data_IF_901558982495
#
_entry.id   IF_901558982495
#
_cell.length_a   1.000
_cell.length_b   1.000
_cell.length_c   1.000
_cell.angle_alpha   90.00
_cell.angle_beta   90.00
_cell.angle_gamma   90.00
#
_symmetry.space_group_name_H-M   'P 1'
#
loop_
_entity.id
_entity.type
_entity.pdbx_description
1 polymer ?
#
# COMPACT_ATOMS: atom_id res chain seq x y z
N UNK A 1 56.07 7.98 52.54
CA UNK A 1 55.04 7.21 52.30
C UNK A 1 53.40 7.88 52.25
N UNK A 2 52.97 8.63 53.06
CA UNK A 2 52.00 9.58 52.79
C UNK A 2 51.26 10.18 51.63
N UNK A 3 52.77 11.15 51.34
CA UNK A 3 52.34 11.98 50.13
C UNK A 3 51.80 10.78 48.70
N UNK A 4 53.07 9.80 48.82
CA UNK A 4 52.94 9.12 47.25
C UNK A 4 51.52 8.05 47.29
N UNK A 5 51.26 7.67 48.48
CA UNK A 5 49.65 7.35 48.48
C UNK A 5 48.54 8.41 48.24
N UNK A 6 49.10 9.32 48.34
CA UNK A 6 47.79 10.43 48.36
C UNK A 6 47.74 10.76 46.35
N UNK A 7 48.35 10.72 46.02
CA UNK A 7 49.04 10.82 44.65
C UNK A 7 48.79 9.95 43.66
N UNK A 8 49.05 8.31 44.53
CA UNK A 8 48.23 7.46 43.46
C UNK A 8 46.44 7.27 43.69
N UNK A 9 46.17 7.82 44.32
CA UNK A 9 44.97 7.90 44.92
C UNK A 9 44.04 8.98 43.91
N UNK A 10 44.64 10.22 43.86
CA UNK A 10 44.22 10.93 42.57
C UNK A 10 44.43 10.15 41.20
N UNK A 11 45.44 10.27 41.10
CA UNK A 11 45.53 9.46 39.77
C UNK A 11 44.65 7.98 39.37
N UNK A 12 44.55 7.25 40.35
CA UNK A 12 43.52 6.15 39.93
C UNK A 12 41.97 7.05 39.95
N UNK A 13 41.91 8.33 40.75
CA UNK A 13 40.07 9.01 40.61
C UNK A 13 40.42 9.27 39.20
N UNK A 14 40.65 10.20 38.72
CA UNK A 14 41.21 10.77 37.24
C UNK A 14 41.25 9.85 36.32
N UNK A 15 41.58 8.87 36.26
CA UNK A 15 41.91 7.51 35.47
C UNK A 15 40.27 6.86 35.50
N UNK A 16 39.68 6.61 36.42
CA UNK A 16 38.09 6.03 37.09
C UNK A 16 37.33 6.77 35.81
N UNK A 17 37.69 8.46 36.58
CA UNK A 17 36.89 9.54 35.81
C UNK A 17 36.79 9.88 34.27
N UNK A 18 37.94 9.99 33.53
CA UNK A 18 37.99 9.43 32.16
C UNK A 18 37.76 8.17 31.48
N UNK A 19 37.43 7.15 32.17
CA UNK A 19 36.95 5.96 31.63
C UNK A 19 35.37 5.89 31.64
N UNK A 20 34.68 6.80 32.50
CA UNK A 20 33.73 7.07 33.07
C UNK A 20 32.85 7.58 32.06
N UNK A 21 33.87 8.73 31.74
CA UNK A 21 33.33 9.86 30.89
C UNK A 21 33.44 9.29 29.26
N UNK A 22 34.38 8.48 28.80
CA UNK A 22 34.55 7.59 27.92
C UNK A 22 33.05 6.75 27.52
N UNK A 23 33.06 6.09 28.26
CA UNK A 23 31.97 4.93 28.62
C UNK A 23 30.54 5.71 28.10
N UNK A 24 30.31 6.70 28.60
CA UNK A 24 29.35 7.59 28.46
C UNK A 24 28.68 8.63 27.04
N UNK A 25 30.04 8.97 27.08
CA UNK A 25 30.22 9.35 25.03
C UNK A 25 30.07 8.32 24.53
N UNK A 26 30.57 7.30 24.48
CA UNK A 26 30.13 5.98 23.64
C UNK A 26 29.04 5.30 23.73
N UNK A 27 28.22 5.67 25.20
CA UNK A 27 26.63 4.91 25.40
C UNK A 27 25.43 5.91 24.52
N UNK A 28 26.21 7.05 24.63
CA UNK A 28 25.43 8.35 23.65
C UNK A 28 25.50 7.93 22.63
N UNK A 29 27.16 7.96 21.83
CA UNK A 29 26.86 7.95 20.23
C UNK A 29 26.75 6.59 19.71
N UNK A 30 26.14 5.30 20.35
CA UNK A 30 25.15 3.88 20.17
C UNK A 30 24.11 4.35 20.47
N UNK A 31 23.35 5.20 21.56
CA UNK A 31 22.26 5.77 21.14
C UNK A 31 21.76 6.84 20.13
N UNK A 32 22.54 7.04 19.83
CA UNK A 32 22.16 7.83 18.07
C UNK A 32 22.23 7.11 17.58
N UNK A 33 23.27 6.42 17.19
CA UNK A 33 23.13 5.60 16.27
C UNK A 33 22.40 4.61 16.00
N UNK A 34 21.70 4.16 17.58
CA UNK A 34 20.81 3.22 17.18
C UNK A 34 18.81 4.11 16.65
N UNK A 35 19.04 5.31 17.12
CA UNK A 35 18.18 6.37 16.82
C UNK A 35 17.92 6.62 15.07
N UNK A 36 19.11 6.90 14.54
CA UNK A 36 19.57 7.04 13.29
C UNK A 36 19.20 5.42 12.38
N UNK A 37 19.84 4.63 12.92
CA UNK A 37 19.01 3.10 12.25
C UNK A 37 17.85 3.03 11.93
N UNK A 38 17.19 3.28 13.28
CA UNK A 38 15.57 3.42 13.46
C UNK A 38 14.84 4.04 12.73
N UNK A 39 14.92 5.14 12.53
CA UNK A 39 14.65 6.25 11.33
C UNK A 39 14.63 5.59 9.37
N UNK A 40 15.77 5.53 9.75
CA UNK A 40 16.01 4.58 8.78
C UNK A 40 15.20 3.52 8.48
N UNK A 41 15.12 2.91 9.23
CA UNK A 41 14.76 1.22 8.80
C UNK A 41 12.79 1.39 8.94
N UNK A 42 12.37 2.79 9.58
CA UNK A 42 10.87 3.65 9.08
C UNK A 42 10.75 3.81 7.81
N UNK A 43 11.69 4.87 7.39
CA UNK A 43 11.31 5.25 6.04
C UNK A 43 11.77 3.93 5.16
N UNK A 44 12.71 3.22 5.33
CA UNK A 44 12.59 2.29 4.20
C UNK A 44 11.17 0.89 4.24
N UNK A 45 10.75 0.96 5.37
CA UNK A 45 9.49 0.15 5.65
C UNK A 45 8.09 1.02 5.02
N UNK A 46 8.02 2.11 4.80
CA UNK A 46 7.28 2.92 4.21
C UNK A 46 6.91 3.09 2.65
N UNK A 47 8.81 3.05 2.29
CA UNK A 47 9.06 3.15 1.37
C UNK A 47 8.41 2.09 0.33
N UNK A 48 8.88 0.63 1.53
CA UNK A 48 8.83 -0.88 0.53
C UNK A 48 6.92 -0.81 0.35
N UNK A 49 6.39 -0.14 1.11
CA UNK A 49 4.94 -0.18 1.70
C UNK A 49 4.31 0.47 -0.11
N UNK A 50 4.92 1.77 0.02
CA UNK A 50 4.33 2.20 -1.07
C UNK A 50 5.02 1.68 -3.00
N UNK A 51 5.76 1.24 -2.55
CA UNK A 51 6.57 0.38 -3.73
C UNK A 51 5.35 -1.22 -4.05
N UNK A 52 4.72 -1.27 -3.00
CA UNK A 52 4.05 -2.84 -3.07
C UNK A 52 3.04 -2.46 -3.45
N UNK A 53 2.36 -1.43 -2.92
CA UNK A 53 0.86 -0.91 -3.07
C UNK A 53 0.92 -0.59 -4.81
N UNK A 54 2.01 0.30 -5.03
CA UNK A 54 1.65 0.74 -6.34
C UNK A 54 2.32 -0.70 -7.42
N UNK A 55 2.90 -1.61 -7.07
CA UNK A 55 3.09 -2.62 -8.08
C UNK A 55 2.03 -3.36 -8.30
N UNK A 56 1.20 -3.57 -7.15
CA UNK A 56 -0.54 -4.11 -7.64
C UNK A 56 -1.09 -3.76 -8.21
N UNK A 57 -1.22 -2.19 -8.22
CA UNK A 57 -1.55 -1.48 -9.20
C UNK A 57 -1.83 -1.55 -10.82
N UNK A 58 -0.39 -1.54 -10.60
CA UNK A 58 0.32 -1.52 -12.04
C UNK A 58 0.25 -3.06 -12.93
N UNK A 59 -0.18 -3.90 -11.93
CA UNK A 59 0.02 -4.79 -12.54
C UNK A 59 -0.82 -5.57 -13.55
N UNK A 60 -2.44 -4.79 -13.16
CA UNK A 60 -3.65 -5.22 -13.86
C UNK A 60 -3.10 -4.19 -15.76
N UNK A 61 -2.39 -3.07 -15.58
CA UNK A 61 -1.77 -2.41 -16.31
C UNK A 61 -1.19 -3.14 -17.48
N UNK A 62 -0.05 -3.53 -16.92
CA UNK A 62 1.13 -4.70 -17.52
C UNK A 62 0.58 -5.82 -18.97
N UNK A 63 -0.70 -5.60 -18.51
CA UNK A 63 -1.70 -6.92 -19.41
C UNK A 63 -2.31 -5.89 -20.51
N UNK A 64 -2.41 -5.06 -20.60
CA UNK A 64 -2.95 -3.92 -21.80
C UNK A 64 -2.56 -3.97 -22.81
N UNK A 65 -3.09 -3.50 -23.84
CA UNK A 65 -2.54 -3.94 -25.59
C UNK A 65 -2.42 -3.01 -25.90
N UNK A 66 -2.52 -1.66 -25.42
CA UNK A 66 -2.54 -0.43 -26.51
C UNK A 66 -1.91 0.79 -24.94
N UNK A 67 -0.78 1.42 -25.25
CA UNK A 67 -0.68 2.98 -24.47
C UNK A 67 0.03 2.14 -23.43
N UNK A 68 -0.06 3.12 -22.19
CA UNK A 68 0.44 3.47 -20.75
C UNK A 68 -0.80 4.26 -19.86
N UNK A 69 -0.96 4.02 -18.61
CA UNK A 69 -1.46 4.93 -17.73
C UNK A 69 -1.25 6.29 -18.26
N UNK A 70 -2.12 7.34 -18.18
CA UNK A 70 -2.12 8.58 -18.50
C UNK A 70 -1.82 9.42 -17.43
N UNK A 71 -1.13 10.57 -17.00
CA UNK A 71 -1.01 11.74 -16.35
C UNK A 71 -2.02 11.63 -15.17
N UNK A 72 -3.15 11.50 -15.60
CA UNK A 72 -4.11 11.60 -14.80
C UNK A 72 -4.49 10.36 -13.95
N UNK A 73 -4.08 9.21 -15.05
CA UNK A 73 -4.86 7.62 -14.16
C UNK A 73 -3.34 7.29 -12.77
N UNK A 74 -1.91 7.74 -13.24
CA UNK A 74 -1.07 8.34 -12.21
C UNK A 74 -1.15 9.41 -10.78
N UNK A 75 -1.92 10.23 -11.16
CA UNK A 75 -2.14 11.15 -10.15
C UNK A 75 -3.17 10.89 -9.40
N UNK A 76 -3.99 9.76 -9.45
CA UNK A 76 -5.30 9.20 -8.94
C UNK A 76 -4.57 7.82 -8.06
N UNK A 77 -4.05 7.08 -9.00
CA UNK A 77 -3.22 6.26 -8.45
C UNK A 77 -2.17 6.26 -7.14
N UNK A 78 -1.47 7.68 -7.07
CA UNK A 78 -0.38 8.34 -6.22
C UNK A 78 -1.77 8.80 -5.09
N UNK A 79 -2.92 9.80 -5.54
CA UNK A 79 -3.96 9.59 -3.80
C UNK A 79 -4.51 8.58 -3.47
N UNK A 80 -4.66 7.48 -4.01
CA UNK A 80 -5.33 6.00 -3.77
C UNK A 80 -3.81 5.13 -2.55
N UNK A 81 -2.92 5.30 -3.09
CA UNK A 81 -1.67 4.94 -2.68
C UNK A 81 -1.69 5.76 -1.24
N UNK A 82 -1.57 6.90 -1.14
CA UNK A 82 -0.96 7.78 -0.33
C UNK A 82 -2.04 7.86 0.45
N UNK A 83 -3.41 7.53 0.43
CA UNK A 83 -5.13 7.54 1.26
C UNK A 83 -4.54 5.96 1.78
N UNK A 84 -4.51 4.79 1.70
CA UNK A 84 -3.89 3.81 2.15
C UNK A 84 -3.21 4.25 3.24
N UNK A 85 -1.62 4.27 2.58
CA UNK A 85 -0.50 4.23 3.56
C UNK A 85 -1.14 5.24 5.20
N UNK A 86 -1.56 6.29 4.49
CA UNK A 86 -1.64 7.62 5.53
C UNK A 86 -2.87 6.58 6.60
N UNK A 87 -3.92 6.67 6.16
CA UNK A 87 -5.08 6.45 6.59
C UNK A 87 -5.30 4.85 7.62
N UNK A 88 -4.66 3.95 6.94
CA UNK A 88 -4.83 2.63 7.40
C UNK A 88 -6.16 2.33 7.37
N UNK A 89 -6.74 2.01 6.49
CA UNK A 89 -8.87 1.56 6.18
C UNK A 89 -8.52 0.51 7.12
N UNK A 90 -9.18 0.74 7.73
CA UNK A 90 -10.75 -0.14 8.88
C UNK A 90 -11.01 -1.41 7.57
N UNK A 91 -11.38 -2.49 7.95
CA UNK A 91 -12.17 -3.01 6.62
C UNK A 91 -13.21 -3.26 7.06
N UNK A 92 -14.16 -2.87 6.07
CA UNK A 92 -15.46 -2.45 6.29
C UNK A 92 -16.84 -3.78 5.46
N UNK A 93 -16.64 -4.62 6.76
CA UNK A 93 -17.56 -5.85 6.67
C UNK A 93 -18.78 -5.60 5.90
N UNK A 94 -19.58 -4.88 6.89
CA UNK A 94 -21.04 -4.32 6.12
C UNK A 94 -21.39 -4.02 4.65
N UNK A 95 -20.38 -2.93 4.49
CA UNK A 95 -20.45 -2.59 2.80
C UNK A 95 -20.10 -3.95 2.14
N UNK A 96 -18.98 -5.10 2.38
CA UNK A 96 -18.34 -6.49 1.54
C UNK A 96 -19.95 -7.39 1.70
N UNK A 97 -20.43 -7.15 2.74
CA UNK A 97 -21.61 -8.16 3.13
C UNK A 97 -22.71 -7.85 1.93
N UNK A 98 -22.82 -6.51 1.61
CA UNK A 98 -23.88 -5.75 0.92
C UNK A 98 -23.52 -6.13 -0.81
N UNK A 99 -22.40 -5.78 -0.85
CA UNK A 99 -21.97 -6.12 -2.11
C UNK A 99 -21.99 -7.36 -2.36
N UNK A 100 -21.71 -8.74 -1.64
CA UNK A 100 -21.66 -10.29 -1.95
C UNK A 100 -22.91 -10.05 -2.16
N UNK A 101 -23.88 -10.24 -1.58
CA UNK A 101 -25.51 -9.96 -1.28
C UNK A 101 -25.99 -9.66 -3.17
N UNK A 102 -25.57 -8.36 -3.53
CA UNK A 102 -26.42 -7.68 -4.60
C UNK A 102 -25.59 -8.32 -5.54
N UNK A 103 -24.39 -8.69 -6.10
CA UNK A 103 -23.50 -9.73 -6.67
C UNK A 103 -24.57 -10.71 -6.92
N UNK A 104 -24.87 -11.86 -5.97
CA UNK A 104 -25.22 -12.53 -5.89
C UNK A 104 -26.89 -12.90 -6.69
N UNK A 105 -27.45 -12.12 -5.67
CA UNK A 105 -29.32 -11.38 -5.94
C UNK A 105 -29.90 -10.86 -6.97
N UNK A 106 -28.58 -10.18 -7.84
CA UNK A 106 -28.97 -9.35 -8.71
C UNK A 106 -28.85 -9.69 -10.12
N UNK A 107 -29.61 -9.90 -11.14
CA UNK A 107 -29.73 -10.40 -12.54
C UNK A 107 -28.88 -9.57 -12.90
N UNK A 108 -27.90 -9.69 -13.62
CA UNK A 108 -26.78 -9.02 -14.35
C UNK A 108 -27.04 -9.14 -15.67
N UNK A 109 -27.45 -8.17 -16.82
CA UNK A 109 -27.47 -8.63 -17.81
C UNK A 109 -26.45 -8.51 -18.31
N UNK A 110 -25.98 -8.40 -19.79
CA UNK A 110 -24.86 -9.20 -20.75
C UNK A 110 -23.62 -7.73 -20.26
N UNK A 111 -23.75 -6.67 -19.41
CA UNK A 111 -22.83 -5.41 -19.17
C UNK A 111 -22.32 -6.56 -18.24
N UNK A 112 -22.75 -6.80 -17.34
CA UNK A 112 -22.42 -7.61 -15.98
C UNK A 112 -22.65 -6.73 -14.58
N UNK A 113 -22.08 -6.87 -13.82
CA UNK A 113 -22.74 -6.10 -12.31
C UNK A 113 -21.93 -4.52 -12.40
N UNK A 114 -22.81 -3.85 -12.65
CA UNK A 114 -22.45 -2.39 -12.38
C UNK A 114 -23.58 -1.81 -11.07
N UNK A 115 -22.89 -0.52 -10.46
CA UNK A 115 -23.59 0.15 -9.37
C UNK A 115 -23.68 -0.52 -8.27
N UNK A 116 -22.73 -1.10 -8.25
CA UNK A 116 -22.54 -2.12 -6.74
C UNK A 116 -22.24 -1.16 -5.46
N UNK A 117 -20.91 -0.46 -5.76
CA UNK A 117 -20.55 0.55 -5.25
C UNK A 117 -21.66 1.26 -4.59
N UNK A 118 -22.35 2.35 -5.41
CA UNK A 118 -23.61 3.07 -5.13
C UNK A 118 -24.61 2.81 -4.22
N UNK A 119 -24.83 1.12 -4.57
CA UNK A 119 -25.74 0.35 -4.09
C UNK A 119 -25.41 0.48 -2.78
N UNK A 120 -24.28 -0.14 -2.10
CA UNK A 120 -23.98 -0.55 -1.06
C UNK A 120 -23.32 0.94 -0.16
N UNK A 121 -22.62 1.50 -0.91
CA UNK A 121 -22.03 2.84 -0.23
C UNK A 121 -22.19 3.44 1.27
N UNK A 122 -23.91 3.46 1.61
CA UNK A 122 -24.34 3.81 2.95
C UNK A 122 -24.06 2.76 3.80
N UNK A 123 -23.47 1.51 3.45
CA UNK A 123 -22.76 0.72 4.44
C UNK A 123 -21.20 0.87 5.05
N UNK A 124 -20.55 1.67 4.22
CA UNK A 124 -19.70 2.33 4.48
C UNK A 124 -19.78 2.77 5.74
N UNK A 125 -18.98 3.03 6.63
CA UNK A 125 -18.62 3.39 8.17
C UNK A 125 -17.91 4.50 7.92
N UNK A 126 -16.37 4.60 7.17
CA UNK A 126 -15.51 5.89 6.99
C UNK A 126 -16.00 6.51 5.64
N UNK A 127 -16.30 8.02 5.90
CA UNK A 127 -17.19 8.63 5.41
C UNK A 127 -15.51 8.69 4.19
N UNK A 128 -14.24 8.92 4.79
CA UNK A 128 -13.55 9.20 3.58
C UNK A 128 -13.17 7.67 2.73
N UNK A 129 -13.30 6.60 3.26
CA UNK A 129 -13.60 5.54 2.75
C UNK A 129 -14.34 5.40 1.01
N UNK A 130 -15.91 6.10 2.18
CA UNK A 130 -16.76 6.09 1.30
C UNK A 130 -16.77 7.04 -0.52
N UNK A 131 -15.79 8.03 0.19
CA UNK A 131 -15.16 9.13 -0.93
C UNK A 131 -14.81 8.68 -1.84
N UNK A 132 -13.87 8.25 -1.24
CA UNK A 132 -12.43 7.71 -2.30
C UNK A 132 -13.24 6.30 -2.86
N UNK A 133 -14.13 5.54 -2.52
CA UNK A 133 -15.03 4.12 -3.25
C UNK A 133 -16.21 5.16 -4.56
N UNK A 134 -16.18 6.24 -3.39
CA UNK A 134 -17.76 6.62 -4.77
C UNK A 134 -16.79 7.15 -6.02
N UNK A 135 -15.12 8.26 -5.64
CA UNK A 135 -14.94 8.72 -6.32
C UNK A 135 -13.94 7.62 -7.95
N UNK A 136 -13.61 6.29 -7.15
CA UNK A 136 -13.02 5.35 -8.16
C UNK A 136 -14.30 4.52 -8.86
N UNK A 137 -15.58 4.69 -8.04
CA UNK A 137 -16.72 4.21 -8.91
C UNK A 137 -16.73 5.29 -10.22
N UNK A 138 -16.89 6.49 -9.46
CA UNK A 138 -17.67 7.26 -10.81
C UNK A 138 -16.03 7.51 -11.80
N UNK A 139 -14.94 7.69 -11.79
CA UNK A 139 -14.13 7.64 -12.81
C UNK A 139 -13.94 5.87 -13.53
N UNK A 140 -14.28 4.98 -13.26
CA UNK A 140 -14.61 3.62 -14.39
C UNK A 140 -16.21 3.85 -14.88
N UNK A 141 -17.13 4.41 -14.42
CA UNK A 141 -17.87 4.88 -15.11
C UNK A 141 -18.01 5.78 -16.26
N UNK A 142 -16.95 6.91 -16.05
CA UNK A 142 -16.72 7.90 -16.76
C UNK A 142 -15.88 7.12 -18.01
N UNK A 143 -15.06 6.49 -17.58
CA UNK A 143 -13.75 5.62 -18.59
C UNK A 143 -14.78 4.74 -19.22
N UNK A 144 -15.78 3.96 -19.12
CA UNK A 144 -16.94 3.15 -19.87
C UNK A 144 -17.52 3.88 -20.62
N UNK A 145 -18.40 5.34 -20.20
CA UNK A 145 -18.93 5.52 -20.94
C UNK A 145 -18.18 6.23 -22.11
N UNK A 146 -17.13 6.41 -22.18
CA UNK A 146 -15.74 7.20 -22.77
C UNK A 146 -15.68 5.74 -24.36
N UNK A 147 -15.43 4.67 -23.29
CA UNK A 147 -15.13 3.49 -24.37
C UNK A 147 -16.44 2.87 -25.06
N UNK A 148 -17.43 3.30 -25.09
CA UNK A 148 -18.87 2.90 -25.62
C UNK A 148 -18.99 3.83 -26.72
N UNK A 149 -18.68 5.30 -26.07
CA UNK A 149 -18.91 6.01 -27.78
C UNK A 149 -17.81 6.30 -28.56
N UNK A 150 -16.40 6.13 -28.32
CA UNK A 150 -15.58 5.68 -29.02
C UNK A 150 -15.68 4.69 -29.98
N UNK A 151 -16.19 3.53 -29.59
CA UNK A 151 -16.73 2.54 -30.37
C UNK A 151 -17.70 2.11 -31.20
N UNK A 152 -18.85 3.68 -31.17
CA UNK A 152 -20.23 3.97 -31.91
C UNK A 152 -20.69 2.63 -31.55
N UNK A 153 -20.92 2.25 -29.74
CA UNK A 153 -21.95 1.42 -29.33
C UNK A 153 -21.61 0.19 -29.62
N UNK A 154 -20.57 -0.41 -30.32
CA UNK A 154 -20.11 -1.67 -31.25
C UNK A 154 -19.30 -2.46 -30.30
N UNK A 155 -19.80 -3.78 -30.01
CA UNK A 155 -18.86 -4.27 -28.38
C UNK A 155 -17.49 -4.35 -28.74
N UNK A 156 -17.02 -4.86 -30.48
CA UNK A 156 -16.47 -5.02 -30.75
C UNK A 156 -15.11 -4.16 -30.68
N UNK A 157 -15.11 -2.67 -31.04
CA UNK A 157 -14.72 -2.05 -30.41
C UNK A 157 -14.56 -1.24 -28.82
N UNK A 158 -15.09 -1.13 -28.24
CA UNK A 158 -15.83 -1.04 -27.06
C UNK A 158 -14.33 -1.83 -26.31
N UNK A 159 -14.48 -3.68 -26.85
CA UNK A 159 -13.61 -4.35 -26.06
C UNK A 159 -12.66 -3.98 -26.30
N UNK A 160 -11.85 -3.28 -27.28
CA UNK A 160 -10.32 -3.07 -27.32
C UNK A 160 -9.95 -1.62 -26.79
N UNK A 161 -10.97 -0.89 -26.59
CA UNK A 161 -10.80 0.29 -25.41
C UNK A 161 -10.71 -0.03 -23.84
N UNK A 162 -11.27 -1.25 -23.82
CA UNK A 162 -11.64 -1.86 -22.61
C UNK A 162 -9.98 -2.42 -22.19
N UNK A 163 -9.74 -3.21 -23.39
CA UNK A 163 -8.24 -3.99 -23.20
C UNK A 163 -7.09 -2.80 -22.99
N UNK A 164 -7.12 -1.68 -23.44
CA UNK A 164 -6.03 -0.21 -22.92
C UNK A 164 -5.45 -0.38 -21.47
N UNK A 165 -4.08 -0.43 -21.96
CA UNK A 165 -3.20 -0.17 -20.77
C UNK A 165 -4.00 0.70 -19.25
N UNK A 166 -4.09 2.28 -19.98
CA UNK A 166 -5.19 2.97 -19.07
C UNK A 166 -6.37 2.64 -18.50
N UNK A 167 -7.07 1.35 -19.13
CA UNK A 167 -8.41 1.39 -18.63
C UNK A 167 -8.32 0.15 -17.19
N UNK A 168 -7.33 -1.06 -18.16
CA UNK A 168 -6.80 -1.56 -16.65
C UNK A 168 -5.88 -1.40 -15.77
N UNK A 169 -5.45 -0.33 -16.13
CA UNK A 169 -5.09 0.41 -14.48
C UNK A 169 -6.06 1.19 -13.74
N UNK A 170 -7.03 1.63 -13.89
CA UNK A 170 -7.97 1.94 -13.63
C UNK A 170 -8.95 0.64 -12.67
N UNK A 171 -8.85 -0.38 -13.28
CA UNK A 171 -9.64 -1.62 -13.08
C UNK A 171 -9.10 -2.18 -12.09
N UNK A 172 -7.21 -2.13 -12.03
CA UNK A 172 -6.66 -3.13 -10.81
C UNK A 172 -6.91 -1.60 -9.98
N UNK A 173 -6.86 -0.08 -9.80
CA UNK A 173 -6.34 0.86 -8.62
C UNK A 173 -7.93 0.32 -7.76
N UNK A 174 -8.99 0.42 -8.70
CA UNK A 174 -10.20 0.00 -8.06
C UNK A 174 -10.41 -1.38 -7.45
N UNK A 175 -9.98 -2.58 -7.94
CA UNK A 175 -9.99 -3.98 -7.34
C UNK A 175 -9.10 -4.26 -6.10
N UNK A 176 -8.14 -3.17 -6.26
CA UNK A 176 -6.68 -3.65 -4.96
C UNK A 176 -7.16 -2.25 -3.81
N UNK A 177 -8.04 -1.17 -4.18
CA UNK A 177 -8.31 -0.66 -2.93
C UNK A 177 -9.51 -0.91 -2.54
N UNK A 178 -10.60 -1.63 -3.48
CA UNK A 178 -11.81 -2.67 -2.88
C UNK A 178 -11.08 -4.06 -2.31
N UNK A 179 -10.33 -4.44 -2.27
CA UNK A 179 -9.46 -5.47 -1.19
C UNK A 179 -9.18 -4.74 -0.28
N UNK A 180 -8.30 -3.82 -0.54
CA UNK A 180 -8.00 -3.56 1.43
C UNK A 180 -8.96 -3.20 2.08
N UNK A 181 -10.37 -2.59 1.38
CA UNK A 181 -10.84 -2.07 2.20
C UNK A 181 -12.44 -2.81 2.77
N UNK A 182 -12.20 -4.06 2.04
CA UNK A 182 -13.20 -5.32 2.73
C UNK A 182 -12.59 -6.77 3.45
N UNK A 183 -11.49 -6.77 3.21
CA UNK A 183 -10.31 -8.16 3.30
C UNK A 183 -9.06 -7.80 4.08
N UNK A 184 -8.57 -6.14 4.16
CA UNK A 184 -7.49 -5.47 4.82
C UNK A 184 -6.54 -5.97 3.78
N UNK A 185 -5.36 -5.39 4.50
CA UNK A 185 -4.24 -5.22 4.10
C UNK A 185 -3.20 -6.57 4.27
N UNK A 186 -4.07 -7.73 4.98
CA UNK A 186 -3.16 -8.66 5.55
C UNK A 186 -3.13 -9.94 4.16
N UNK A 187 -3.44 -9.70 3.01
CA UNK A 187 -3.10 -10.51 2.11
C UNK A 187 -2.12 -9.80 1.34
N UNK A 188 -1.54 -8.82 1.69
CA UNK A 188 -0.71 -8.20 1.15
C UNK A 188 0.67 -7.77 1.57
N UNK A 189 0.60 -7.78 3.46
CA UNK A 189 1.79 -7.32 3.61
C UNK A 189 2.54 -8.02 4.66
N UNK A 190 3.58 -8.30 3.71
CA UNK A 190 4.55 -9.09 4.48
C UNK A 190 5.66 -8.82 3.85
N UNK A 191 6.35 -7.41 3.70
CA UNK A 191 7.90 -7.25 2.83
C UNK A 191 8.99 -8.11 3.99
N UNK A 192 8.81 -9.00 4.93
CA UNK A 192 9.76 -9.78 5.48
C UNK A 192 9.98 -11.14 5.06
N UNK A 193 8.91 -11.28 4.26
CA UNK A 193 8.56 -13.00 3.72
C UNK A 193 9.51 -13.36 2.71
N UNK A 194 9.96 -12.32 2.13
CA UNK A 194 10.89 -12.38 0.74
C UNK A 194 11.87 -12.81 1.56
N UNK A 195 12.27 -14.21 2.60
CA UNK A 195 13.31 -14.88 2.72
C UNK A 195 13.76 -15.72 2.05
N UNK A 196 14.33 -16.17 1.51
CA UNK A 196 15.06 -17.09 0.57
C UNK A 196 14.60 -18.25 0.65
N UNK A 197 14.86 -18.84 -0.16
CA UNK A 197 14.91 -20.77 -0.42
C UNK A 197 13.12 -21.47 -0.42
N UNK A 198 12.67 -21.60 -1.90
CA UNK A 198 12.65 -22.93 -2.07
C UNK A 198 14.14 -23.97 -1.62
N UNK A 199 14.19 -24.53 -0.40
CA UNK A 199 15.15 -25.55 -1.05
C UNK A 199 14.60 -26.91 -1.82
N UNK A 200 15.30 -27.12 -3.01
CA UNK A 200 14.56 -28.40 -3.18
C UNK A 200 14.21 -29.54 -2.77
N UNK A 201 13.14 -30.33 -2.31
CA UNK A 201 12.73 -31.10 -1.37
C UNK A 201 13.99 -32.04 -2.10
N UNK A 202 14.69 -33.04 -1.15
CA UNK A 202 15.25 -34.01 -1.49
C UNK A 202 14.29 -35.39 -2.02
N UNK A 203 14.36 -35.37 -3.44
CA UNK A 203 14.37 -36.58 -4.16
C UNK A 203 14.57 -37.81 -3.21
N UNK A 204 13.10 -38.94 -3.27
CA UNK A 204 12.99 -40.06 -2.26
C UNK A 204 13.22 -41.17 -3.65
#
# INVERSE_FOLDING_TARGET
MKRVLLLALIAAVSVAAYFYISLKTENQTLQEQIANLERRNKTLASNMARAALVSRIYAASASGINGGPTKDDLERGNKVVDFVLANKPTVEQDFKSCWDRKLNTTSWGSMGPYGLTEACIDKVKDDAVAVMLFDLYKAKENARYECAKKGENRYDMAVNCWADASHRFLMGLDAVFFEIVTEGDKKTYNPLTFTASQEPEPAN
#
